data_IF_047471678163
#
_entry.id   IF_047471678163
#
_cell.length_a   1.000
_cell.length_b   1.000
_cell.length_c   1.000
_cell.angle_alpha   90.00
_cell.angle_beta   90.00
_cell.angle_gamma   90.00
#
_symmetry.space_group_name_H-M   'P 1'
#
loop_
_entity.id
_entity.type
_entity.pdbx_description
1 polymer ?
#
# COMPACT_ATOMS: atom_id res chain seq x y z
N UNK A 1 -44.17 55.09 -26.43
CA UNK A 1 -43.45 53.93 -25.71
C UNK A 1 -42.61 53.39 -26.90
N UNK A 2 -41.87 53.35 -26.56
CA UNK A 2 -41.08 52.28 -27.51
C UNK A 2 -40.09 51.13 -26.30
N UNK A 3 -40.78 50.34 -26.47
CA UNK A 3 -40.11 48.75 -26.11
C UNK A 3 -38.79 48.27 -27.11
N UNK A 4 -37.92 48.35 -25.90
CA UNK A 4 -36.53 48.39 -26.02
C UNK A 4 -36.91 46.39 -25.93
N UNK A 5 -36.44 45.56 -26.87
CA UNK A 5 -36.19 44.02 -26.82
C UNK A 5 -34.34 44.16 -26.88
N UNK A 6 -34.00 43.83 -25.36
CA UNK A 6 -32.17 43.41 -25.29
C UNK A 6 -32.25 42.18 -25.81
N UNK A 7 -31.52 41.82 -26.70
CA UNK A 7 -30.79 40.03 -26.84
C UNK A 7 -29.81 39.30 -26.22
N UNK A 8 -30.37 38.44 -25.24
CA UNK A 8 -29.17 37.96 -24.69
C UNK A 8 -28.30 37.27 -25.39
N UNK A 9 -27.18 36.88 -25.32
CA UNK A 9 -26.26 36.46 -26.02
C UNK A 9 -25.76 34.99 -24.83
N UNK A 10 -26.57 33.84 -25.66
CA UNK A 10 -25.98 32.60 -24.66
C UNK A 10 -24.51 32.50 -25.22
N UNK A 11 -23.31 32.74 -24.28
CA UNK A 11 -22.51 32.25 -24.54
C UNK A 11 -21.75 30.88 -23.74
N UNK A 12 -21.83 29.93 -24.75
CA UNK A 12 -21.57 28.46 -24.81
C UNK A 12 -19.98 27.90 -24.32
N UNK A 13 -19.80 28.02 -23.10
CA UNK A 13 -18.84 27.28 -22.64
C UNK A 13 -18.50 26.01 -22.91
N UNK A 14 -17.87 26.04 -24.34
CA UNK A 14 -17.35 24.25 -24.48
C UNK A 14 -16.41 23.75 -23.40
N UNK A 15 -17.25 23.31 -22.52
CA UNK A 15 -16.26 22.27 -20.84
C UNK A 15 -15.93 21.04 -22.12
N UNK A 16 -14.55 21.44 -23.07
CA UNK A 16 -13.80 20.22 -23.16
C UNK A 16 -13.66 19.26 -21.62
N UNK A 17 -14.04 17.96 -21.49
CA UNK A 17 -13.75 16.91 -20.85
C UNK A 17 -12.52 15.95 -21.03
N UNK A 18 -11.37 16.55 -21.08
CA UNK A 18 -10.47 15.89 -21.19
C UNK A 18 -10.30 14.97 -19.51
N UNK A 19 -10.97 13.57 -20.15
CA UNK A 19 -10.72 12.94 -19.57
C UNK A 19 -9.14 11.78 -19.29
N UNK A 20 -8.63 12.83 -18.43
CA UNK A 20 -7.17 12.37 -18.18
C UNK A 20 -7.21 11.29 -17.33
N UNK A 21 -6.67 9.77 -17.46
CA UNK A 21 -6.56 9.15 -16.79
C UNK A 21 -5.58 9.28 -15.47
N UNK A 22 -6.43 9.86 -14.68
CA UNK A 22 -5.75 10.01 -13.02
C UNK A 22 -5.25 8.84 -12.57
N UNK A 23 -3.75 8.95 -12.61
CA UNK A 23 -3.15 8.03 -11.83
C UNK A 23 -4.12 7.49 -10.51
N UNK A 24 -4.32 6.50 -9.87
CA UNK A 24 -4.69 5.97 -8.92
C UNK A 24 -4.59 6.89 -7.12
N UNK A 25 -5.22 7.03 -6.60
CA UNK A 25 -4.82 7.89 -4.89
C UNK A 25 -4.00 6.53 -4.43
N UNK A 26 -2.98 6.64 -4.34
CA UNK A 26 -1.49 5.40 -3.47
C UNK A 26 -2.34 5.32 -2.37
N UNK A 27 -2.95 6.39 -1.17
CA UNK A 27 -3.14 6.35 -0.22
C UNK A 27 -4.68 5.06 -0.06
N UNK A 28 -5.44 5.93 -1.23
CA UNK A 28 -6.99 4.86 -0.98
C UNK A 28 -6.28 3.24 -1.61
N UNK A 29 -5.23 2.90 -2.78
CA UNK A 29 -4.92 1.70 -2.46
C UNK A 29 -4.56 0.75 -1.91
N UNK A 30 -3.48 1.68 -0.26
CA UNK A 30 -2.90 0.63 0.29
C UNK A 30 -4.47 0.69 1.41
N UNK A 31 -5.06 1.59 1.70
CA UNK A 31 -6.37 1.23 2.56
C UNK A 31 -7.19 0.26 1.68
N UNK A 32 -7.28 -0.17 0.44
CA UNK A 32 -8.02 -1.17 0.02
C UNK A 32 -7.38 -2.47 0.29
N UNK A 33 -6.09 -2.73 0.37
CA UNK A 33 -5.43 -3.95 0.05
C UNK A 33 -5.76 -4.16 1.93
N UNK A 34 -5.25 -3.50 2.75
CA UNK A 34 -5.37 -3.21 4.06
C UNK A 34 -6.73 -4.21 4.64
N UNK A 35 -8.00 -3.01 3.80
CA UNK A 35 -9.37 -4.15 4.16
C UNK A 35 -9.57 -5.15 3.55
N UNK A 36 -8.66 -5.72 2.64
CA UNK A 36 -9.48 -6.84 1.83
C UNK A 36 -9.12 -8.06 2.30
N UNK A 37 -10.14 -8.97 2.38
CA UNK A 37 -9.47 -10.70 2.63
C UNK A 37 -7.89 -11.06 2.66
N UNK A 38 -7.30 -10.56 1.81
CA UNK A 38 -6.00 -10.78 1.64
C UNK A 38 -5.18 -10.67 2.38
N UNK A 39 -5.00 -8.70 2.68
CA UNK A 39 -4.56 -7.71 3.28
C UNK A 39 -4.83 -8.60 5.06
N UNK A 40 -6.22 -8.70 5.31
CA UNK A 40 -6.40 -8.94 7.16
C UNK A 40 -5.79 -10.14 7.37
N UNK A 41 -5.89 -11.45 6.42
CA UNK A 41 -5.32 -12.67 6.63
C UNK A 41 -4.06 -12.74 7.46
N UNK A 42 -2.90 -11.93 6.91
CA UNK A 42 -1.78 -11.71 7.09
C UNK A 42 -1.26 -10.35 7.85
N UNK A 43 -2.36 -9.60 8.52
CA UNK A 43 -2.30 -8.45 9.32
C UNK A 43 -1.67 -7.46 9.12
N UNK A 44 -1.70 -7.12 7.53
CA UNK A 44 -0.87 -5.52 7.72
C UNK A 44 -1.60 -4.85 7.87
N UNK A 45 -2.61 -4.30 8.20
CA UNK A 45 -3.17 -2.83 8.95
C UNK A 45 -2.32 -3.16 10.25
N UNK A 46 -2.32 -3.56 11.25
CA UNK A 46 -1.65 -3.29 12.23
C UNK A 46 -0.49 -2.95 12.40
N UNK A 47 0.48 -3.34 11.33
CA UNK A 47 1.86 -2.91 11.45
C UNK A 47 1.99 -2.30 10.21
N UNK A 48 1.62 -1.55 9.62
CA UNK A 48 2.23 -0.73 7.96
C UNK A 48 1.51 0.50 8.10
N UNK A 49 2.13 1.45 7.78
CA UNK A 49 1.44 2.92 7.29
C UNK A 49 0.49 3.07 6.45
N UNK A 50 -0.91 3.74 6.82
CA UNK A 50 -1.27 3.72 5.92
C UNK A 50 -1.58 4.64 4.59
N UNK A 51 -0.21 5.01 4.28
CA UNK A 51 -0.13 5.90 2.86
C UNK A 51 1.62 5.40 2.73
N UNK A 52 2.44 6.15 1.32
CA UNK A 52 3.68 5.18 1.25
C UNK A 52 4.49 5.93 1.38
N UNK A 53 5.06 5.50 2.70
CA UNK A 53 5.49 5.76 3.31
C UNK A 53 7.12 4.66 4.16
N UNK A 54 8.19 5.15 4.92
CA UNK A 54 8.89 3.78 5.30
C UNK A 54 8.97 4.87 7.32
N UNK A 55 8.18 4.03 7.70
CA UNK A 55 8.49 4.52 9.04
C UNK A 55 8.93 3.32 10.49
N UNK A 56 9.62 4.01 11.35
CA UNK A 56 10.18 3.14 12.34
C UNK A 56 9.03 2.36 12.93
N UNK A 57 9.20 1.13 13.61
CA UNK A 57 8.04 0.22 13.78
C UNK A 57 8.53 -1.12 14.77
N UNK A 58 8.07 -1.35 15.53
CA UNK A 58 7.97 -2.32 16.06
C UNK A 58 7.52 -3.91 15.95
N UNK A 59 8.18 -4.89 15.46
CA UNK A 59 7.16 -5.87 15.07
C UNK A 59 6.96 -7.21 15.89
N UNK A 60 5.87 -7.76 16.11
CA UNK A 60 5.49 -8.59 17.10
C UNK A 60 6.29 -9.90 16.47
N UNK A 61 7.09 -10.31 17.31
CA UNK A 61 7.36 -12.25 17.06
C UNK A 61 6.24 -13.00 16.85
N UNK A 62 6.36 -14.33 16.70
CA UNK A 62 5.49 -15.62 16.90
C UNK A 62 5.62 -16.09 18.07
N UNK A 63 5.44 -15.35 19.14
CA UNK A 63 5.83 -15.57 20.55
C UNK A 63 5.51 -15.04 22.32
N UNK A 64 5.44 -15.27 23.09
CA UNK A 64 5.20 -13.93 24.28
C UNK A 64 6.06 -13.35 23.98
N UNK A 65 5.95 -11.99 24.42
CA UNK A 65 6.62 -10.76 24.71
C UNK A 65 7.91 -10.47 23.44
N UNK A 66 7.68 -11.21 22.04
CA UNK A 66 9.19 -10.79 21.34
C UNK A 66 8.89 -9.59 20.51
N UNK A 67 9.88 -8.66 20.69
CA UNK A 67 9.32 -7.47 20.01
C UNK A 67 10.69 -7.35 19.16
N UNK A 68 10.67 -7.00 17.85
CA UNK A 68 11.76 -6.58 16.97
C UNK A 68 11.60 -5.47 16.79
N UNK A 69 12.47 -4.19 16.63
CA UNK A 69 12.29 -2.55 16.03
C UNK A 69 13.11 -2.62 14.76
N UNK A 70 12.26 -2.18 14.00
CA UNK A 70 12.38 -2.44 12.28
C UNK A 70 11.83 -1.12 11.75
N UNK A 71 11.71 -0.80 10.18
CA UNK A 71 11.36 -0.21 9.55
C UNK A 71 10.00 -1.32 8.84
N UNK A 72 8.98 -0.14 8.86
CA UNK A 72 8.00 -0.54 8.40
C UNK A 72 7.64 0.39 7.01
N UNK A 73 7.12 -0.02 5.64
CA UNK A 73 6.87 0.63 4.77
C UNK A 73 6.16 0.29 3.93
N UNK A 74 5.24 0.90 3.38
CA UNK A 74 3.87 0.92 2.38
C UNK A 74 4.21 1.66 0.80
N UNK A 75 4.16 1.10 -0.09
CA UNK A 75 4.61 1.04 -1.74
C UNK A 75 3.68 0.77 -2.25
N UNK A 76 3.77 1.72 -3.52
CA UNK A 76 2.44 1.51 -4.79
C UNK A 76 3.56 2.05 -5.67
N UNK A 77 3.13 1.13 -6.47
CA UNK A 77 3.89 1.26 -8.58
C UNK A 77 2.37 1.20 -9.30
N UNK A 78 2.21 1.97 -9.86
CA UNK A 78 1.37 2.05 -11.17
C UNK A 78 1.64 1.69 -12.07
N UNK A 79 0.77 0.35 -12.88
CA UNK A 79 1.24 0.16 -13.90
C UNK A 79 0.32 0.83 -15.19
N UNK A 80 0.74 0.80 -16.33
CA UNK A 80 0.67 1.11 -17.66
C UNK A 80 -1.13 1.17 -18.33
N UNK A 81 -1.39 -0.14 -17.53
CA UNK A 81 -2.84 -0.18 -17.85
C UNK A 81 -4.25 -0.13 -16.41
N UNK A 82 -3.30 0.84 -15.52
CA UNK A 82 -4.30 1.38 -14.79
C UNK A 82 -4.43 0.77 -13.40
N UNK A 83 -3.90 -0.99 -13.66
CA UNK A 83 -3.52 -1.61 -12.36
C UNK A 83 -1.95 -1.16 -11.57
N UNK A 84 -1.89 -1.74 -10.29
CA UNK A 84 -1.01 -1.19 -9.04
C UNK A 84 -0.82 -2.49 -8.65
N UNK A 85 0.75 -2.57 -8.11
CA UNK A 85 1.34 -3.51 -7.65
C UNK A 85 1.45 -2.31 -5.61
N UNK A 86 0.63 -3.21 -4.86
CA UNK A 86 0.50 -2.52 -3.33
C UNK A 86 1.99 -3.77 -2.86
N UNK A 87 3.16 -2.84 -2.18
CA UNK A 87 4.10 -3.77 -1.71
C UNK A 87 4.05 -3.20 0.16
N UNK A 88 4.09 -4.24 0.65
CA UNK A 88 4.17 -4.05 2.53
C UNK A 88 5.83 -4.17 2.38
N UNK A 89 6.44 -3.87 3.36
CA UNK A 89 7.65 -4.01 3.40
C UNK A 89 8.64 -3.97 4.79
N UNK A 90 8.53 -4.52 5.69
CA UNK A 90 9.34 -4.57 7.01
C UNK A 90 10.90 -5.03 6.96
N UNK A 91 11.26 -4.40 7.40
CA UNK A 91 12.80 -4.89 7.90
C UNK A 91 13.63 -4.79 9.14
N UNK A 92 14.66 -5.63 9.50
CA UNK A 92 15.37 -5.71 10.94
C UNK A 92 16.38 -5.94 11.04
N UNK A 93 16.83 -5.78 12.18
CA UNK A 93 18.14 -6.53 12.32
C UNK A 93 18.56 -8.17 12.90
N UNK A 94 18.76 -9.17 12.20
CA UNK A 94 18.80 -10.12 12.62
C UNK A 94 19.59 -10.54 13.98
N UNK A 95 20.95 -9.30 13.76
CA UNK A 95 21.35 -9.59 15.00
C UNK A 95 20.65 -9.46 16.74
N UNK A 96 19.49 -8.99 16.22
CA UNK A 96 18.63 -8.77 17.08
C UNK A 96 17.58 -9.96 17.56
N UNK A 97 17.44 -10.60 16.34
CA UNK A 97 16.51 -12.28 16.53
C UNK A 97 17.03 -12.36 15.19
N UNK A 98 17.22 -13.96 15.74
CA UNK A 98 17.46 -14.71 14.47
C UNK A 98 17.09 -16.48 15.38
N UNK A 99 16.46 -17.08 14.56
CA UNK A 99 16.06 -18.41 15.32
C UNK A 99 17.35 -19.37 15.62
N UNK A 100 17.02 -20.67 15.84
CA UNK A 100 18.16 -21.39 16.79
C UNK A 100 18.72 -21.92 15.55
N UNK A 101 20.22 -22.06 15.07
CA UNK A 101 20.89 -22.53 13.62
C UNK A 101 21.19 -21.35 12.44
N UNK A 102 20.27 -20.02 13.07
CA UNK A 102 20.38 -19.32 11.70
C UNK A 102 21.20 -18.03 12.13
N UNK A 103 22.59 -17.83 11.41
CA UNK A 103 23.39 -16.98 10.87
C UNK A 103 22.70 -15.35 11.50
N UNK A 104 23.14 -14.72 12.41
CA UNK A 104 22.70 -13.60 12.65
C UNK A 104 23.32 -12.24 11.53
N UNK A 105 22.64 -12.16 10.94
CA UNK A 105 22.86 -11.31 9.78
C UNK A 105 22.21 -9.66 9.77
N UNK A 106 22.57 -8.53 9.64
CA UNK A 106 22.09 -7.25 9.85
C UNK A 106 20.96 -7.10 8.47
N UNK A 107 20.56 -6.56 8.39
CA UNK A 107 19.43 -5.89 7.11
C UNK A 107 18.61 -7.03 7.02
N UNK A 108 17.48 -7.51 7.88
CA UNK A 108 17.01 -8.88 6.98
C UNK A 108 15.21 -8.17 6.58
N UNK A 109 14.80 -8.70 5.94
CA UNK A 109 13.50 -8.37 5.21
C UNK A 109 12.36 -9.19 4.49
N UNK A 110 11.12 -8.62 5.03
CA UNK A 110 9.97 -9.46 4.02
C UNK A 110 9.42 -8.71 3.50
N UNK A 111 8.82 -9.49 2.18
CA UNK A 111 7.69 -8.10 1.61
C UNK A 111 6.69 -9.41 1.41
N UNK A 112 5.44 -8.29 1.93
CA UNK A 112 4.15 -8.75 1.18
C UNK A 112 2.97 -7.65 -0.16
N UNK A 113 3.33 -8.73 -1.52
CA UNK A 113 2.53 -7.83 -2.39
C UNK A 113 1.30 -8.54 -3.11
N UNK A 114 0.14 -7.63 -3.23
CA UNK A 114 -0.44 -7.42 -3.84
C UNK A 114 -0.83 -6.47 -5.27
N UNK A 115 -1.11 -7.46 -6.06
CA UNK A 115 -1.72 -6.91 -7.68
C UNK A 115 -3.12 -6.70 -7.15
N UNK A 116 -3.70 -5.20 -7.90
CA UNK A 116 -4.85 -4.09 -7.45
C UNK A 116 -5.34 -3.92 -9.01
N UNK A 117 -6.17 -4.30 -9.62
CA UNK A 117 -6.70 -4.12 -10.76
C UNK A 117 -7.24 -2.88 -10.49
N UNK A 118 -7.72 -1.75 -12.12
CA UNK A 118 -8.50 -0.61 -12.47
C UNK A 118 -9.83 -0.29 -11.39
N UNK A 119 -10.40 -1.65 -10.47
CA UNK A 119 -11.73 -1.64 -10.08
C UNK A 119 -10.87 -1.37 -8.77
N UNK A 120 -9.73 -1.56 -8.24
CA UNK A 120 -9.31 -1.55 -6.51
C UNK A 120 -9.60 -2.63 -6.04
N UNK A 121 -9.67 -3.72 -6.57
CA UNK A 121 -9.91 -4.94 -6.09
C UNK A 121 -8.44 -6.36 -6.22
N UNK A 122 -8.05 -6.76 -5.53
CA UNK A 122 -6.88 -7.61 -5.24
C UNK A 122 -7.48 -8.91 -6.47
N UNK A 123 -6.46 -8.88 -6.74
CA UNK A 123 -6.44 -10.20 -8.14
C UNK A 123 -5.63 -11.09 -7.80
N UNK A 124 -4.56 -11.04 -7.45
CA UNK A 124 -3.75 -11.22 -6.71
C UNK A 124 -2.34 -11.39 -5.42
N UNK A 125 -2.26 -12.05 -4.55
CA UNK A 125 -1.03 -11.93 -3.55
C UNK A 125 -0.11 -12.89 -3.74
N UNK A 126 1.30 -12.43 -3.00
CA UNK A 126 2.83 -12.89 -3.18
C UNK A 126 3.39 -12.47 -1.81
N UNK A 127 4.21 -13.51 -1.32
CA UNK A 127 4.93 -13.34 -0.09
C UNK A 127 6.63 -13.54 -0.35
N UNK A 128 7.87 -12.61 -0.17
CA UNK A 128 8.99 -13.16 -0.27
C UNK A 128 9.75 -12.57 0.51
N UNK A 129 10.81 -12.89 0.93
CA UNK A 129 11.97 -12.54 1.47
C UNK A 129 12.80 -13.20 2.51
N UNK A 130 13.20 -12.58 3.67
CA UNK A 130 13.43 -13.63 5.20
C UNK A 130 12.79 -13.83 5.81
N UNK A 131 12.13 -14.99 6.20
CA UNK A 131 11.54 -15.49 7.33
C UNK A 131 10.89 -14.29 8.64
N UNK A 132 9.82 -13.74 8.64
CA UNK A 132 9.43 -12.41 9.24
C UNK A 132 9.35 -13.35 10.92
N UNK A 133 9.32 -12.24 11.42
CA UNK A 133 9.71 -12.47 13.09
C UNK A 133 8.57 -12.77 13.65
N UNK A 134 7.35 -12.83 13.22
CA UNK A 134 5.83 -13.17 13.24
C UNK A 134 5.55 -14.23 12.78
N UNK A 135 6.58 -15.29 11.99
CA UNK A 135 6.31 -16.55 11.62
C UNK A 135 7.04 -17.37 12.35
N UNK A 136 7.91 -17.25 13.09
CA UNK A 136 8.83 -17.92 13.73
C UNK A 136 8.02 -18.46 15.42
N UNK A 137 7.60 -19.89 15.81
CA UNK A 137 6.99 -20.37 16.56
C UNK A 137 8.43 -20.91 17.37
#
# INVERSE_FOLDING_TARGET
>A
MFLMLSSVILTACGGGHSSGSRSPDPQALIRAVMSSAAGMAVGIEQLFPKQPVSTPCVIRGGGPGLRVRGACASRVKTIGDGSSVVSFVETWDGRTFHGPGSTAKPGLSHTWEFHVDSSRQVTSSRSFGDFPPQSVK
#
